data_IF_525819390447
#
_entry.id   IF_525819390447
#
_cell.length_a   1.000
_cell.length_b   1.000
_cell.length_c   1.000
_cell.angle_alpha   90.00
_cell.angle_beta   90.00
_cell.angle_gamma   90.00
#
_symmetry.space_group_name_H-M   'P 1'
#
loop_
_entity.id
_entity.type
_entity.pdbx_description
1 polymer ?
#
# COMPACT_ATOMS: atom_id res chain seq x y z
N UNK A 1 0.79 -37.56 9.99
CA UNK A 1 -0.20 -35.89 9.77
C UNK A 1 0.30 -35.27 9.15
N UNK A 2 -0.60 -34.39 8.06
CA UNK A 2 0.40 -33.05 7.61
C UNK A 2 0.22 -32.15 8.40
N UNK A 3 -0.03 -31.86 9.54
CA UNK A 3 -0.14 -30.83 10.33
C UNK A 3 0.42 -31.46 11.77
N UNK A 4 1.12 -30.77 12.40
CA UNK A 4 1.23 -30.59 14.17
C UNK A 4 0.38 -30.38 15.08
N UNK A 5 -0.19 -29.64 14.23
CA UNK A 5 -1.42 -28.78 15.16
C UNK A 5 -2.74 -29.72 14.44
N UNK A 6 -3.63 -30.42 14.75
CA UNK A 6 -4.97 -30.87 14.62
C UNK A 6 -5.79 -29.30 13.87
N UNK A 7 -5.68 -28.38 14.26
CA UNK A 7 -6.47 -27.23 13.97
C UNK A 7 -6.78 -27.03 12.42
N UNK A 8 -5.57 -27.09 12.03
CA UNK A 8 -4.98 -26.71 10.76
C UNK A 8 -5.62 -27.99 9.95
N UNK A 9 -5.88 -28.82 9.81
CA UNK A 9 -6.98 -30.06 9.22
C UNK A 9 -7.86 -29.83 9.05
N UNK A 10 -9.03 -29.20 9.93
CA UNK A 10 -10.62 -28.29 9.84
C UNK A 10 -10.25 -26.98 9.07
N UNK A 11 -9.46 -26.43 9.13
CA UNK A 11 -9.10 -25.06 8.38
C UNK A 11 -8.93 -25.61 6.93
N UNK A 12 -8.40 -26.39 6.93
CA UNK A 12 -8.12 -26.51 5.20
C UNK A 12 -9.00 -27.54 4.48
N UNK A 13 -9.68 -28.18 5.51
CA UNK A 13 -11.16 -28.75 4.66
C UNK A 13 -12.00 -27.98 4.71
N UNK A 14 -12.11 -26.46 5.24
CA UNK A 14 -13.04 -25.51 5.14
C UNK A 14 -12.88 -24.99 3.91
N UNK A 15 -11.68 -24.65 3.78
CA UNK A 15 -10.86 -23.81 2.18
C UNK A 15 -10.71 -24.83 0.81
N UNK A 16 -10.77 -25.95 0.92
CA UNK A 16 -11.24 -27.24 0.08
C UNK A 16 -12.35 -27.05 -0.44
N UNK A 17 -13.18 -26.70 1.10
CA UNK A 17 -14.92 -26.84 0.62
C UNK A 17 -15.41 -25.32 -0.06
N UNK A 18 -14.41 -24.82 -0.08
CA UNK A 18 -14.63 -22.89 -0.82
C UNK A 18 -15.39 -22.05 0.43
N UNK A 19 -15.45 -23.02 1.90
CA UNK A 19 -16.06 -21.93 3.04
C UNK A 19 -15.12 -21.20 3.81
N UNK A 20 -15.48 -20.01 3.89
CA UNK A 20 -15.39 -18.97 4.26
C UNK A 20 -14.64 -18.81 5.87
N UNK A 21 -13.72 -18.68 6.18
CA UNK A 21 -12.83 -19.14 7.55
C UNK A 21 -13.74 -18.06 8.82
N UNK A 22 -14.12 -18.30 9.59
CA UNK A 22 -14.91 -17.55 10.60
C UNK A 22 -14.10 -16.92 11.79
N UNK A 23 -14.47 -15.97 12.41
CA UNK A 23 -13.56 -14.92 13.29
C UNK A 23 -12.59 -15.96 14.09
N UNK A 24 -13.40 -17.41 14.54
CA UNK A 24 -13.06 -18.48 15.42
C UNK A 24 -11.70 -18.99 14.71
N UNK A 25 -11.65 -19.67 13.50
CA UNK A 25 -10.86 -20.18 12.44
C UNK A 25 -9.88 -18.93 12.89
N UNK A 26 -9.88 -17.41 12.26
CA UNK A 26 -8.90 -16.37 12.23
C UNK A 26 -8.10 -16.70 13.24
N UNK A 27 -8.53 -16.68 14.32
CA UNK A 27 -8.03 -16.38 16.41
C UNK A 27 -7.20 -17.54 16.05
N UNK A 28 -7.73 -19.08 16.01
CA UNK A 28 -7.21 -19.65 15.51
C UNK A 28 -5.78 -19.87 14.91
N UNK A 29 -5.99 -19.26 13.66
CA UNK A 29 -4.71 -19.02 13.09
C UNK A 29 -3.84 -18.44 13.33
N UNK A 30 -3.90 -17.77 13.93
CA UNK A 30 -3.21 -16.36 14.59
C UNK A 30 -2.22 -17.17 15.91
N UNK A 31 -3.08 -18.24 16.75
CA UNK A 31 -2.73 -19.13 18.04
C UNK A 31 -1.99 -20.17 17.68
N UNK A 32 -2.00 -20.71 16.80
CA UNK A 32 -1.43 -22.01 16.06
C UNK A 32 0.50 -21.58 16.66
N UNK A 33 0.68 -22.47 17.47
CA UNK A 33 1.91 -23.11 17.34
C UNK A 33 2.97 -24.11 16.34
N UNK A 34 1.98 -24.61 15.06
CA UNK A 34 2.65 -25.02 14.30
C UNK A 34 2.77 -24.09 13.11
N UNK A 35 3.90 -23.11 13.12
CA UNK A 35 3.77 -21.89 12.33
C UNK A 35 4.59 -22.82 10.98
N UNK A 36 5.30 -24.53 10.65
CA UNK A 36 5.57 -24.52 9.52
C UNK A 36 4.11 -25.15 8.69
N UNK A 37 3.46 -25.53 9.57
CA UNK A 37 2.11 -26.18 9.36
C UNK A 37 1.18 -25.03 8.63
N UNK A 38 1.07 -23.87 9.10
CA UNK A 38 0.65 -22.69 8.97
C UNK A 38 0.85 -22.12 7.50
N UNK A 39 2.65 -21.76 7.48
CA UNK A 39 2.89 -21.62 6.77
C UNK A 39 3.07 -22.57 5.01
N UNK A 40 2.60 -24.11 5.20
CA UNK A 40 2.62 -24.70 4.00
C UNK A 40 1.43 -24.75 3.15
N UNK A 41 0.08 -24.26 4.65
CA UNK A 41 -1.18 -24.27 4.18
C UNK A 41 -1.65 -22.66 3.22
N UNK A 42 -0.99 -21.71 3.85
CA UNK A 42 -0.93 -20.57 3.47
C UNK A 42 -0.33 -20.24 1.59
N UNK A 43 1.25 -21.46 1.37
CA UNK A 43 1.69 -21.36 0.21
C UNK A 43 0.64 -21.91 -0.30
N UNK A 44 -0.01 -23.31 -0.09
CA UNK A 44 -0.78 -24.10 -0.84
C UNK A 44 -2.08 -22.65 -1.67
N UNK A 45 -2.73 -22.22 -0.56
CA UNK A 45 -3.63 -21.77 -1.19
C UNK A 45 -3.24 -20.60 -2.18
N UNK A 46 -2.02 -19.68 -1.91
CA UNK A 46 -1.27 -18.87 -2.86
C UNK A 46 -0.68 -19.67 -4.36
N UNK A 47 -0.31 -20.47 -4.20
CA UNK A 47 -0.05 -21.78 -5.24
C UNK A 47 -1.34 -21.93 -6.49
N UNK A 48 -2.37 -21.88 -5.50
CA UNK A 48 -3.55 -22.16 -6.26
C UNK A 48 -3.99 -20.87 -7.26
N UNK A 49 -3.76 -19.94 -6.93
CA UNK A 49 -3.79 -18.54 -7.12
C UNK A 49 -3.12 -17.95 -8.60
N UNK A 50 -1.45 -17.98 -7.80
CA UNK A 50 -0.76 -17.29 -9.14
C UNK A 50 0.39 -18.39 -9.12
N UNK A 51 0.20 -19.87 -8.94
CA UNK A 51 1.00 -20.63 -9.45
C UNK A 51 2.41 -20.47 -8.75
N UNK A 52 3.75 -20.46 -9.47
CA UNK A 52 4.92 -19.58 -8.88
C UNK A 52 5.19 -18.46 -9.46
N UNK A 53 4.23 -17.81 -10.15
CA UNK A 53 4.06 -16.21 -10.27
C UNK A 53 4.72 -15.44 -8.42
N UNK A 54 5.42 -14.55 -8.27
CA UNK A 54 5.52 -13.36 -7.68
C UNK A 54 6.05 -12.42 -8.53
N UNK A 55 5.00 -10.85 -8.17
CA UNK A 55 4.51 -10.35 -8.69
C UNK A 55 6.01 -8.74 -8.41
N UNK A 56 6.27 -8.13 -8.76
CA UNK A 56 6.71 -7.09 -8.65
C UNK A 56 6.18 -5.43 -10.23
N UNK A 57 6.75 -4.26 -9.30
CA UNK A 57 5.88 -3.37 -10.41
C UNK A 57 7.86 -2.44 -10.59
N UNK A 58 7.90 -1.86 -11.54
CA UNK A 58 8.50 -0.69 -11.56
C UNK A 58 8.04 0.87 -11.43
N UNK A 59 8.23 1.26 -10.11
CA UNK A 59 7.05 2.33 -9.92
C UNK A 59 7.96 3.23 -9.51
N UNK A 60 7.28 5.04 -9.63
CA UNK A 60 8.18 5.95 -8.81
C UNK A 60 7.44 6.20 -7.62
N UNK A 61 7.94 6.33 -6.37
CA UNK A 61 7.35 6.77 -5.05
C UNK A 61 7.19 8.26 -4.55
N UNK A 62 6.74 9.03 -4.75
CA UNK A 62 6.60 10.52 -4.42
C UNK A 62 5.80 11.08 -3.25
N UNK A 63 6.35 11.65 -2.22
CA UNK A 63 5.61 12.29 -1.03
C UNK A 63 5.46 13.54 -1.56
N UNK A 64 4.47 14.29 -1.64
CA UNK A 64 3.69 15.44 -2.31
C UNK A 64 3.78 16.36 -1.05
N UNK A 65 3.56 16.48 0.10
CA UNK A 65 3.92 16.92 1.06
C UNK A 65 3.37 16.36 2.70
N UNK A 66 4.24 16.29 3.52
CA UNK A 66 4.48 16.12 5.03
C UNK A 66 3.11 17.04 5.89
N UNK A 67 2.69 18.16 5.62
CA UNK A 67 1.77 18.91 6.36
C UNK A 67 0.64 17.55 6.46
N UNK A 68 -0.27 17.74 7.80
CA UNK A 68 -0.76 17.19 7.98
C UNK A 68 -1.71 17.38 9.43
N UNK A 69 -3.30 17.45 8.81
CA UNK A 69 -3.84 17.78 10.09
C UNK A 69 -4.74 16.84 10.50
N UNK A 70 -4.72 15.24 9.79
CA UNK A 70 -5.32 14.81 10.79
C UNK A 70 -4.75 14.06 11.81
N UNK A 71 -3.63 14.05 13.08
CA UNK A 71 -3.07 13.80 14.35
C UNK A 71 -3.21 12.68 14.29
N UNK A 72 -3.10 11.74 13.42
CA UNK A 72 -2.60 10.18 13.97
C UNK A 72 -1.52 10.06 14.91
N UNK A 73 -1.59 9.17 15.63
CA UNK A 73 -0.56 9.05 17.01
C UNK A 73 0.43 7.91 16.84
N UNK A 74 0.42 6.87 15.34
CA UNK A 74 1.31 6.72 15.01
C UNK A 74 2.05 6.93 13.72
N UNK A 75 1.75 8.13 13.42
CA UNK A 75 2.71 8.71 12.38
C UNK A 75 3.35 9.60 12.69
N UNK A 76 4.52 9.29 12.09
CA UNK A 76 6.06 10.09 12.37
C UNK A 76 6.16 10.99 11.35
N UNK A 77 5.67 11.04 10.18
CA UNK A 77 5.58 11.61 9.03
C UNK A 77 5.48 13.24 8.92
N UNK A 78 3.95 13.14 9.70
CA UNK A 78 2.98 14.06 9.67
C UNK A 78 4.13 15.37 10.71
N UNK A 79 3.93 16.72 9.87
CA UNK A 79 4.68 18.20 10.47
C UNK A 79 3.00 18.85 10.14
N UNK A 80 3.54 19.70 11.37
CA UNK A 80 2.42 20.37 12.31
C UNK A 80 3.18 21.65 11.42
N UNK A 81 2.80 22.71 10.46
CA UNK A 81 2.91 23.81 9.79
C UNK A 81 3.31 25.19 10.59
N UNK A 82 2.43 24.66 11.83
CA UNK A 82 3.01 26.01 12.76
C UNK A 82 3.73 25.48 14.10
N UNK A 83 3.93 24.26 14.28
CA UNK A 83 4.87 23.92 15.98
C UNK A 83 6.29 23.62 15.21
N UNK A 84 6.31 23.02 13.90
CA UNK A 84 7.55 22.41 13.48
C UNK A 84 7.67 23.10 11.82
N UNK A 85 7.81 24.16 11.59
CA UNK A 85 8.16 24.80 10.41
C UNK A 85 9.04 24.63 10.03
N UNK A 86 10.24 24.04 10.33
CA UNK A 86 11.39 23.74 10.05
C UNK A 86 11.65 22.48 9.16
N UNK A 87 10.14 21.10 9.71
CA UNK A 87 10.24 19.98 8.72
C UNK A 87 9.07 20.44 7.74
N UNK A 88 8.83 21.33 7.67
CA UNK A 88 7.40 21.01 6.43
C UNK A 88 7.84 21.24 5.37
N UNK A 89 7.22 20.61 4.12
CA UNK A 89 8.19 20.48 2.73
C UNK A 89 5.93 20.47 1.71
N UNK A 90 6.45 21.53 1.11
CA UNK A 90 4.74 20.91 0.13
C UNK A 90 5.35 21.42 -1.53
N UNK A 91 4.88 20.51 -2.08
CA UNK A 91 5.80 20.73 -3.56
C UNK A 91 4.43 21.20 -4.74
N UNK A 92 4.38 22.20 -5.97
CA UNK A 92 3.97 22.50 -6.46
C UNK A 92 3.53 21.26 -7.45
N UNK A 93 2.88 21.74 -8.45
CA UNK A 93 2.46 20.47 -9.59
C UNK A 93 3.87 20.07 -10.43
N UNK A 94 4.30 21.54 -10.90
CA UNK A 94 5.25 21.37 -11.73
C UNK A 94 6.98 20.39 -11.10
N UNK A 95 6.54 20.87 -9.67
CA UNK A 95 7.64 19.86 -8.70
C UNK A 95 7.26 18.92 -8.87
N UNK A 96 6.13 18.07 -8.50
CA UNK A 96 6.06 16.68 -8.29
C UNK A 96 6.10 16.10 -9.75
N UNK A 97 5.58 17.06 -10.41
CA UNK A 97 6.30 16.30 -12.19
C UNK A 97 7.55 16.31 -12.18
N UNK A 98 8.01 17.27 -12.14
CA UNK A 98 10.08 16.99 -12.22
C UNK A 98 10.18 16.05 -11.43
N UNK A 99 9.90 15.74 -10.00
CA UNK A 99 10.13 14.66 -9.67
C UNK A 99 10.16 13.17 -10.20
N UNK A 100 8.68 13.42 -10.87
CA UNK A 100 8.89 11.95 -11.73
C UNK A 100 9.53 11.56 -12.24
N UNK A 101 10.33 12.59 -13.00
CA UNK A 101 11.10 12.37 -13.68
C UNK A 101 12.34 12.22 -13.74
N UNK A 102 12.70 12.38 -12.69
CA UNK A 102 13.99 12.86 -11.55
C UNK A 102 15.55 11.72 -12.04
N UNK A 103 14.90 10.05 -12.33
CA UNK A 103 15.75 9.46 -12.65
C UNK A 103 14.78 8.51 -14.15
N UNK A 104 14.08 9.43 -15.40
CA UNK A 104 13.64 9.01 -16.24
C UNK A 104 12.36 8.37 -16.13
N UNK A 105 12.08 7.93 -17.37
CA UNK A 105 10.59 7.34 -17.55
C UNK A 105 10.83 5.92 -17.95
N UNK A 106 11.65 5.40 -16.68
CA UNK A 106 11.55 3.51 -17.31
C UNK A 106 10.59 3.09 -16.00
N UNK A 107 9.50 3.07 -15.71
CA UNK A 107 8.82 2.90 -14.92
C UNK A 107 7.45 3.12 -15.43
N UNK A 108 6.25 1.92 -14.53
CA UNK A 108 4.71 1.65 -15.34
C UNK A 108 3.74 2.07 -13.90
N UNK A 109 4.19 2.84 -12.70
CA UNK A 109 2.95 2.98 -11.82
C UNK A 109 4.22 4.65 -11.38
N UNK A 110 2.81 5.39 -11.04
CA UNK A 110 3.06 6.48 -10.20
C UNK A 110 2.34 6.29 -9.30
N UNK A 111 2.98 6.21 -7.59
CA UNK A 111 2.42 6.80 -6.65
C UNK A 111 2.64 7.43 -5.62
N UNK A 112 1.68 8.20 -5.99
CA UNK A 112 1.42 9.67 -4.82
C UNK A 112 0.96 9.68 -3.48
N UNK A 113 1.50 9.85 -2.37
CA UNK A 113 0.76 9.92 -1.10
C UNK A 113 1.33 11.39 -0.22
N UNK A 114 0.77 11.85 0.30
CA UNK A 114 0.98 13.01 1.36
C UNK A 114 0.11 13.55 2.57
N UNK A 115 0.69 13.84 3.05
CA UNK A 115 -0.05 14.77 4.24
C UNK A 115 -1.51 14.86 3.95
N UNK A 116 -2.04 15.29 4.92
CA UNK A 116 -3.97 15.83 4.77
C UNK A 116 -3.81 17.55 4.64
N UNK A 117 -3.11 18.03 3.84
CA UNK A 117 -2.78 19.35 3.57
C UNK A 117 -3.73 19.82 3.05
N UNK A 118 -4.53 21.17 3.23
CA UNK A 118 -5.71 21.79 2.43
C UNK A 118 -5.46 22.60 1.23
N UNK A 119 -4.35 22.94 1.58
CA UNK A 119 -3.60 23.21 0.14
C UNK A 119 -3.59 22.31 -1.18
N UNK A 120 -3.32 21.50 -1.26
CA UNK A 120 -3.32 20.62 -2.09
C UNK A 120 -4.54 19.24 -2.50
N UNK A 121 -5.18 18.90 -1.20
CA UNK A 121 -6.15 17.99 -1.06
C UNK A 121 -7.65 19.23 -2.19
N UNK A 122 -7.15 19.39 -3.39
CA UNK A 122 -8.15 20.29 -4.24
C UNK A 122 -8.32 19.63 -5.77
N UNK A 123 -9.21 19.43 -6.37
CA UNK A 123 -9.34 19.17 -7.76
C UNK A 123 -8.95 19.97 -8.42
N UNK A 124 -8.69 21.53 -7.77
CA UNK A 124 -7.97 22.09 -9.05
C UNK A 124 -6.68 21.99 -8.83
N UNK A 125 -6.03 21.48 -7.61
CA UNK A 125 -4.95 20.85 -7.61
C UNK A 125 -3.97 19.99 -8.65
N UNK A 126 -5.17 18.62 -8.61
CA UNK A 126 -5.05 16.88 -8.79
C UNK A 126 -5.09 16.85 -10.41
N UNK A 127 -6.28 17.63 -10.84
CA UNK A 127 -7.10 17.36 -11.94
C UNK A 127 -6.22 17.87 -13.34
N UNK A 128 -5.92 18.97 -13.18
CA UNK A 128 -4.68 19.47 -13.92
C UNK A 128 -3.37 18.60 -14.08
N UNK A 129 -2.79 18.11 -13.00
CA UNK A 129 -1.57 17.55 -13.48
C UNK A 129 -1.65 16.03 -13.89
N UNK A 130 -2.62 15.23 -13.03
CA UNK A 130 -3.22 13.98 -13.27
C UNK A 130 -3.42 13.94 -14.80
N UNK A 131 -3.94 14.84 -15.36
CA UNK A 131 -3.78 14.78 -17.33
C UNK A 131 -2.55 15.60 -17.78
N UNK A 132 -1.96 16.15 -16.97
CA UNK A 132 -0.05 16.05 -17.38
C UNK A 132 0.07 15.08 -17.48
N UNK A 133 0.15 13.86 -16.49
CA UNK A 133 0.83 12.82 -16.70
C UNK A 133 0.28 12.01 -17.30
N UNK A 134 -0.86 11.81 -17.78
CA UNK A 134 -1.28 11.26 -19.02
C UNK A 134 -1.58 11.59 -20.48
N UNK A 135 -1.33 12.71 -20.17
CA UNK A 135 -0.76 13.29 -21.80
C UNK A 135 1.00 12.82 -22.26
N UNK A 136 1.92 12.82 -21.18
CA UNK A 136 3.06 12.95 -21.25
C UNK A 136 3.89 11.99 -21.19
N UNK A 137 3.17 11.10 -20.36
CA UNK A 137 3.79 9.67 -19.96
C UNK A 137 2.39 8.59 -19.54
N UNK A 138 1.47 8.07 -21.25
CA UNK A 138 0.48 7.64 -21.53
C UNK A 138 0.29 6.32 -20.93
N UNK A 139 1.92 5.80 -20.61
CA UNK A 139 2.33 4.11 -20.14
C UNK A 139 2.34 3.76 -18.73
N UNK A 140 2.13 5.29 -17.87
CA UNK A 140 2.46 5.13 -16.59
C UNK A 140 0.67 5.25 -16.03
N UNK A 141 0.58 4.72 -14.93
CA UNK A 141 -0.62 4.38 -14.16
C UNK A 141 -0.38 4.98 -13.00
N UNK A 142 -0.82 5.96 -12.48
CA UNK A 142 -1.64 6.85 -11.25
C UNK A 142 -2.08 5.67 -10.65
N UNK A 143 -1.66 5.46 -9.49
CA UNK A 143 -2.26 5.12 -8.33
C UNK A 143 -1.82 6.14 -7.11
N UNK A 144 -2.57 7.29 -6.76
CA UNK A 144 -2.77 8.09 -5.75
C UNK A 144 -3.71 7.65 -5.40
N UNK A 145 -3.87 8.74 -4.22
CA UNK A 145 -5.09 9.38 -3.33
C UNK A 145 -5.24 8.19 -2.25
N UNK A 146 -5.85 8.25 -0.49
CA UNK A 146 -6.15 7.31 -0.05
C UNK A 146 -7.78 7.43 0.37
N UNK A 147 -8.30 7.06 0.75
CA UNK A 147 -10.02 7.37 1.30
C UNK A 147 -10.20 8.21 1.49
N UNK A 148 -8.85 8.54 3.13
CA UNK A 148 -9.37 9.69 3.42
C UNK A 148 -9.15 10.87 2.94
N UNK A 149 -8.00 11.08 2.13
CA UNK A 149 -7.78 12.32 0.85
C UNK A 149 -8.86 12.53 0.14
N UNK A 150 -9.41 11.53 -0.56
CA UNK A 150 -10.78 11.41 -1.31
C UNK A 150 -12.38 11.96 -0.71
N UNK A 151 -12.60 11.52 0.94
CA UNK A 151 -13.63 12.21 1.20
C UNK A 151 -13.18 13.39 1.48
N UNK A 152 -12.20 13.84 2.11
CA UNK A 152 -11.56 15.23 2.57
C UNK A 152 -12.09 15.92 1.07
N UNK A 153 -11.55 16.02 0.36
CA UNK A 153 -11.90 16.27 -1.01
C UNK A 153 -13.88 16.79 -1.71
N UNK A 154 -14.14 15.32 -1.62
CA UNK A 154 -15.49 15.28 -1.57
C UNK A 154 -16.09 16.42 -0.71
N UNK A 155 -15.86 16.48 0.90
CA UNK A 155 -16.29 17.73 1.89
C UNK A 155 -15.89 19.19 1.42
N UNK A 156 -14.50 19.17 0.67
CA UNK A 156 -14.24 20.41 0.17
C UNK A 156 -14.91 21.27 -1.11
N UNK A 157 -15.41 20.31 -1.74
CA UNK A 157 -16.20 20.27 -3.18
C UNK A 157 -17.89 20.43 -3.01
N UNK A 158 -17.93 19.60 -1.73
CA UNK A 158 -19.37 19.67 -1.63
C UNK A 158 -20.23 18.47 -2.57
N UNK A 159 -19.17 17.36 -2.50
CA UNK A 159 -19.50 16.68 -3.55
C UNK A 159 -19.93 15.41 -2.95
N UNK A 160 -20.68 14.31 -3.38
CA UNK A 160 -20.78 13.22 -2.98
C UNK A 160 -19.75 12.12 -3.69
N UNK A 161 -19.69 11.20 -2.95
CA UNK A 161 -18.68 9.79 -3.26
C UNK A 161 -18.70 10.01 -4.74
N UNK A 162 -19.85 9.03 -5.39
CA UNK A 162 -19.78 9.12 -6.74
C UNK A 162 -19.38 10.44 -7.50
N UNK A 163 -19.44 11.51 -6.90
CA UNK A 163 -19.31 12.68 -8.42
C UNK A 163 -17.70 12.97 -7.62
N UNK A 164 -17.04 12.69 -6.80
CA UNK A 164 -15.98 13.12 -6.86
C UNK A 164 -15.19 11.61 -7.47
N UNK A 165 -15.14 10.86 -7.23
CA UNK A 165 -14.44 9.58 -7.91
C UNK A 165 -14.98 9.73 -9.13
N UNK A 166 -15.81 10.16 -9.67
CA UNK A 166 -16.29 10.30 -11.39
C UNK A 166 -15.05 11.11 -11.57
N UNK A 167 -15.25 12.66 -11.08
CA UNK A 167 -13.93 13.71 -11.39
C UNK A 167 -12.74 13.07 -11.39
N UNK A 168 -12.72 12.36 -10.42
CA UNK A 168 -10.86 11.68 -10.26
C UNK A 168 -10.72 11.02 -11.49
N UNK A 169 -11.63 10.08 -11.44
CA UNK A 169 -11.39 8.92 -13.09
C UNK A 169 -11.28 9.84 -14.50
N UNK A 170 -11.81 10.46 -14.66
CA UNK A 170 -11.81 11.22 -15.60
C UNK A 170 -10.89 12.25 -15.47
N UNK A 171 -10.21 12.62 -14.45
CA UNK A 171 -8.32 13.31 -14.76
C UNK A 171 -7.24 11.93 -15.33
N UNK A 172 -8.22 10.77 -15.15
CA UNK A 172 -6.77 9.79 -15.47
C UNK A 172 -6.41 9.25 -13.77
N UNK A 173 -7.27 9.04 -12.86
CA UNK A 173 -7.27 8.16 -11.78
C UNK A 173 -7.16 6.36 -12.49
N UNK A 174 -6.45 5.64 -12.30
CA UNK A 174 -6.16 4.27 -12.35
C UNK A 174 -6.11 3.20 -11.23
N UNK A 175 -5.99 3.78 -9.90
CA UNK A 175 -6.04 2.99 -8.50
C UNK A 175 -5.72 3.94 -7.74
N UNK A 176 -6.21 3.53 -6.55
CA UNK A 176 -5.91 4.13 -5.30
C UNK A 176 -5.56 3.59 -4.05
N UNK A 177 -4.73 3.56 -3.46
CA UNK A 177 -3.97 3.26 -2.22
C UNK A 177 -4.92 2.73 -1.04
N UNK A 178 -4.61 1.74 -0.38
CA UNK A 178 -5.47 0.84 0.67
C UNK A 178 -4.88 2.10 1.80
N UNK A 179 -4.12 3.05 1.98
CA UNK A 179 -3.62 3.98 3.27
C UNK A 179 -5.59 4.06 3.99
N UNK A 180 -5.21 4.65 4.96
CA UNK A 180 -6.18 5.04 6.01
C UNK A 180 -7.31 4.36 6.64
N UNK A 181 -7.11 3.02 6.14
CA UNK A 181 -7.64 1.65 6.68
C UNK A 181 -7.47 1.36 8.29
N UNK A 182 -6.52 1.01 8.44
CA UNK A 182 -5.27 1.20 9.87
C UNK A 182 -5.95 0.06 10.67
N UNK A 183 -6.92 0.60 11.02
CA UNK A 183 -7.56 -0.76 11.77
C UNK A 183 -9.28 -0.34 11.58
N UNK A 184 -9.92 -1.33 11.11
CA UNK A 184 -11.70 -0.85 11.36
C UNK A 184 -12.18 -0.89 12.85
N UNK A 185 -11.73 -1.53 13.66
CA UNK A 185 -12.07 -1.64 15.10
C UNK A 185 -12.82 -0.28 15.86
N UNK A 186 -13.54 0.40 16.05
CA UNK A 186 -13.71 2.03 16.43
C UNK A 186 -12.77 1.71 17.84
N UNK A 187 -12.79 1.44 18.55
CA UNK A 187 -12.69 1.13 20.03
C UNK A 187 -10.89 1.18 19.67
N UNK A 188 -10.20 0.43 18.75
CA UNK A 188 -8.57 0.72 18.48
C UNK A 188 -8.51 2.39 17.41
N UNK A 189 -9.11 2.26 16.44
CA UNK A 189 -9.76 3.08 15.73
C UNK A 189 -9.46 4.88 15.88
N UNK A 190 -10.47 4.72 16.97
CA UNK A 190 -10.80 6.26 17.57
C UNK A 190 -9.61 6.83 18.37
N UNK A 191 -8.83 5.99 19.24
CA UNK A 191 -7.51 6.25 19.77
C UNK A 191 -6.25 6.34 18.58
N UNK A 192 -5.98 5.72 17.64
CA UNK A 192 -4.92 5.61 16.30
C UNK A 192 -5.24 7.22 15.83
N UNK A 193 -6.47 7.15 15.00
CA UNK A 193 -6.34 8.16 13.88
C UNK A 193 -8.01 8.56 13.73
N UNK A 194 -8.50 9.84 14.98
CA UNK A 194 -9.24 9.91 15.88
C UNK A 194 -10.43 10.71 14.42
N UNK A 195 -9.13 11.56 13.69
CA UNK A 195 -9.90 12.60 12.61
C UNK A 195 -9.36 12.30 11.26
N UNK A 196 -9.53 10.68 10.69
CA UNK A 196 -9.78 10.30 9.61
C UNK A 196 -10.81 9.54 9.35
N UNK A 197 -11.00 9.86 8.09
CA UNK A 197 -11.96 8.76 7.47
C UNK A 197 -12.94 7.49 8.23
N UNK A 198 -14.16 7.68 8.62
CA UNK A 198 -14.21 6.13 9.43
C UNK A 198 -14.13 4.98 8.59
N UNK A 199 -14.36 4.51 9.68
CA UNK A 199 -13.92 2.36 8.33
C UNK A 199 -15.30 2.43 7.90
N UNK A 200 -16.40 2.89 8.00
CA UNK A 200 -17.98 2.60 7.13
C UNK A 200 -17.77 3.47 5.55
N UNK A 201 -17.23 4.77 5.81
CA UNK A 201 -16.86 5.86 4.91
C UNK A 201 -15.95 5.46 3.83
N UNK A 202 -14.66 4.39 4.70
CA UNK A 202 -13.41 3.89 3.59
C UNK A 202 -13.87 2.87 3.07
N UNK A 203 -15.07 1.87 3.33
CA UNK A 203 -15.54 1.15 2.57
C UNK A 203 -16.18 1.55 1.68
N UNK A 204 -17.15 2.55 1.49
CA UNK A 204 -18.57 2.97 0.73
C UNK A 204 -17.21 3.68 -0.27
N UNK A 205 -16.42 4.29 -0.09
CA UNK A 205 -15.15 5.19 -1.15
C UNK A 205 -14.78 3.93 -1.82
N UNK A 206 -14.17 3.35 -1.31
CA UNK A 206 -13.50 1.75 -1.90
C UNK A 206 -14.83 1.35 -3.13
N UNK A 207 -16.11 0.45 -2.64
CA UNK A 207 -16.91 0.41 -2.93
C UNK A 207 -17.53 0.89 -4.66
N UNK A 208 -17.40 2.25 -4.15
CA UNK A 208 -17.90 3.48 -5.00
C UNK A 208 -16.72 3.41 -6.36
N UNK A 209 -15.39 3.13 -5.84
CA UNK A 209 -14.17 3.00 -6.87
C UNK A 209 -14.66 1.98 -7.88
N UNK A 210 -14.89 0.64 -7.48
CA UNK A 210 -15.01 -0.38 -7.85
C UNK A 210 -16.38 -0.62 -8.53
N UNK A 211 -17.44 0.34 -8.05
CA UNK A 211 -18.72 0.09 -9.21
C UNK A 211 -18.37 1.03 -9.98
N UNK A 212 -17.37 1.93 -10.18
CA UNK A 212 -16.81 2.75 -11.55
C UNK A 212 -15.73 2.61 -12.21
N UNK A 213 -15.17 0.75 -11.67
CA UNK A 213 -14.27 0.24 -12.27
C UNK A 213 -12.52 1.33 -12.16
N UNK A 214 -12.56 1.89 -11.48
CA UNK A 214 -11.34 2.14 -10.38
C UNK A 214 -10.93 1.26 -9.43
N UNK A 215 -9.73 0.44 -9.93
CA UNK A 215 -9.34 -0.48 -8.85
C UNK A 215 -8.40 0.26 -7.81
N UNK A 216 -8.49 -0.77 -6.58
CA UNK A 216 -7.88 -0.30 -5.42
C UNK A 216 -7.08 -1.51 -4.83
N UNK A 217 -6.31 -0.67 -3.75
CA UNK A 217 -5.93 -2.22 -2.63
C UNK A 217 -6.36 -1.63 -1.63
N UNK A 218 -6.05 -3.18 -0.62
CA UNK A 218 -6.63 -2.49 0.82
C UNK A 218 -5.09 -2.90 1.75
N UNK A 219 -5.44 -2.13 3.26
CA UNK A 219 -3.92 -2.01 3.91
C UNK A 219 -4.62 -2.75 5.32
N UNK A 220 -4.11 -3.35 6.11
CA UNK A 220 -4.38 -3.26 7.48
C UNK A 220 -2.99 -3.24 8.23
N UNK A 221 -2.93 -2.12 9.42
CA UNK A 221 -2.09 -1.51 10.41
C UNK A 221 -2.36 -2.47 11.39
N UNK A 222 -1.27 -3.12 11.52
CA UNK A 222 -1.07 -4.40 12.51
C UNK A 222 0.48 -3.74 13.91
N UNK A 223 0.44 -4.53 14.90
CA UNK A 223 1.90 -4.50 15.76
C UNK A 223 1.46 -3.39 16.76
N UNK A 224 0.29 -2.29 16.93
CA UNK A 224 0.16 -1.58 17.76
C UNK A 224 -0.52 -1.49 18.66
N UNK A 225 -1.91 -1.10 19.31
CA UNK A 225 -2.56 -1.08 20.77
C UNK A 225 -3.83 -2.22 19.93
N UNK A 226 -4.00 -2.62 18.99
CA UNK A 226 -5.29 -3.55 18.46
C UNK A 226 -5.19 -5.22 18.89
N UNK A 227 -5.87 -5.79 19.12
CA UNK A 227 -6.33 -6.98 19.73
C UNK A 227 -6.00 -7.97 18.10
N UNK A 228 -5.99 -9.32 18.54
CA UNK A 228 -5.99 -10.21 17.55
C UNK A 228 -7.37 -10.35 16.57
N UNK A 229 -8.48 -10.08 17.49
CA UNK A 229 -9.96 -10.09 17.39
C UNK A 229 -9.84 -8.84 16.44
N UNK A 230 -9.33 -7.51 16.62
CA UNK A 230 -9.25 -6.60 15.65
C UNK A 230 -8.80 -6.82 14.34
N UNK A 231 -7.86 -7.53 14.41
CA UNK A 231 -6.88 -8.10 12.73
C UNK A 231 -8.04 -8.83 12.09
N UNK A 232 -8.67 -9.52 13.33
CA UNK A 232 -9.73 -10.67 12.36
C UNK A 232 -10.75 -9.86 11.76
N UNK A 233 -11.50 -9.16 12.72
CA UNK A 233 -12.31 -8.10 11.91
C UNK A 233 -12.49 -7.75 10.98
N UNK A 234 -10.96 -6.92 10.89
CA UNK A 234 -11.05 -5.94 9.69
C UNK A 234 -10.81 -6.50 7.81
N UNK A 235 -9.53 -7.95 8.48
CA UNK A 235 -9.63 -9.28 7.17
C UNK A 235 -11.18 -9.55 7.01
N UNK A 236 -12.29 -9.73 7.85
CA UNK A 236 -13.25 -10.38 7.51
C UNK A 236 -14.24 -9.33 6.73
N UNK A 237 -14.44 -8.19 7.32
CA UNK A 237 -14.92 -6.77 6.73
C UNK A 237 -14.42 -6.27 5.11
N UNK A 238 -13.36 -6.50 4.96
CA UNK A 238 -12.40 -6.45 3.49
C UNK A 238 -12.70 -7.36 2.83
N UNK A 239 -13.11 -8.78 3.32
CA UNK A 239 -13.29 -9.66 2.58
C UNK A 239 -15.19 -9.56 2.06
N UNK A 240 -15.83 -9.28 2.80
CA UNK A 240 -17.32 -8.90 2.93
C UNK A 240 -17.73 -8.19 1.64
N UNK A 241 -16.76 -6.38 1.68
CA UNK A 241 -16.64 -5.55 0.65
C UNK A 241 -16.65 -5.88 -0.42
N UNK A 242 -14.98 -7.22 -0.80
CA UNK A 242 -14.72 -7.56 -2.07
C UNK A 242 -15.38 -8.44 -2.55
N UNK A 243 -16.85 -9.19 -2.12
CA UNK A 243 -17.73 -9.78 -2.15
C UNK A 243 -19.09 -8.94 -2.59
N UNK A 244 -19.14 -7.84 -2.15
CA UNK A 244 -19.94 -6.66 -2.07
C UNK A 244 -19.76 -6.38 -3.67
N UNK A 245 -18.90 -5.80 -3.44
CA UNK A 245 -17.92 -4.82 -4.90
C UNK A 245 -16.51 -5.27 -5.23
N UNK A 246 -16.33 -6.24 -6.20
CA UNK A 246 -15.03 -6.87 -6.60
C UNK A 246 -14.51 -5.43 -7.08
N UNK A 247 -12.68 -5.56 -6.94
CA UNK A 247 -11.97 -4.10 -7.28
C UNK A 247 -10.80 -3.95 -6.17
N UNK A 248 -10.27 -4.49 -5.34
CA UNK A 248 -9.09 -4.51 -4.85
C UNK A 248 -8.20 -5.32 -5.57
N UNK A 249 -7.19 -5.09 -5.67
CA UNK A 249 -6.01 -5.78 -6.22
C UNK A 249 -5.48 -6.60 -5.01
N UNK A 250 -5.15 -5.87 -4.07
CA UNK A 250 -4.10 -6.45 -3.26
C UNK A 250 -4.27 -5.75 -1.82
N UNK A 251 -4.43 -7.28 -1.04
CA UNK A 251 -4.34 -6.83 0.54
C UNK A 251 -2.59 -6.48 0.57
N UNK A 252 -2.63 -5.55 1.57
CA UNK A 252 -1.12 -4.83 2.40
C UNK A 252 -1.23 -5.03 3.63
N UNK A 253 -0.74 -6.25 4.28
CA UNK A 253 -0.39 -5.96 5.99
C UNK A 253 0.77 -5.17 5.79
N UNK A 254 0.78 -4.14 6.77
CA UNK A 254 1.82 -3.04 7.33
C UNK A 254 2.14 -3.01 8.99
N UNK A 255 3.13 -3.26 8.79
CA UNK A 255 3.66 -3.03 10.25
C UNK A 255 3.72 -1.86 10.74
N UNK A 256 3.66 -2.11 12.10
CA UNK A 256 3.54 -0.45 13.05
C UNK A 256 4.87 -0.57 13.42
N UNK A 257 5.43 0.84 13.11
CA UNK A 257 6.84 1.55 13.56
C UNK A 257 6.92 2.20 14.52
N UNK A 258 7.65 1.72 16.02
CA UNK A 258 7.36 2.54 16.70
C UNK A 258 8.07 4.27 16.74
N UNK A 259 9.00 4.33 16.03
CA UNK A 259 10.01 5.59 15.99
C UNK A 259 9.37 6.63 16.08
N UNK A 260 9.73 8.12 16.80
CA UNK A 260 9.36 8.90 16.35
C UNK A 260 7.78 9.48 16.58
N UNK A 261 6.81 8.95 17.43
CA UNK A 261 5.52 8.72 17.23
C UNK A 261 4.89 8.65 18.78
N UNK A 262 3.64 8.41 18.97
CA UNK A 262 3.00 8.80 20.51
C UNK A 262 2.82 7.29 20.51
N UNK A 263 2.88 6.36 20.06
CA UNK A 263 2.44 4.83 20.44
C UNK A 263 3.85 3.77 20.71
N UNK A 264 5.10 4.90 20.50
CA UNK A 264 6.61 4.23 20.62
C UNK A 264 6.98 3.04 21.67
N UNK A 265 5.66 2.95 22.91
CA UNK A 265 5.75 1.99 23.95
C UNK A 265 5.31 0.64 23.56
N UNK A 266 4.79 0.63 22.17
CA UNK A 266 4.17 -0.37 21.94
C UNK A 266 5.45 -1.41 21.13
N UNK A 267 6.61 -0.62 20.83
CA UNK A 267 7.55 -1.89 20.40
C UNK A 267 7.56 -2.04 18.81
N UNK A 268 8.77 -2.90 18.33
CA UNK A 268 8.37 -3.26 17.59
C UNK A 268 7.80 -4.49 17.11
N UNK A 269 7.11 -5.02 15.72
CA UNK A 269 7.00 -6.12 15.49
C UNK A 269 7.31 -6.71 15.44
N UNK A 270 7.59 -8.05 15.98
CA UNK A 270 8.64 -9.77 15.53
C UNK A 270 8.18 -10.33 14.26
N UNK A 271 9.98 -10.88 13.60
CA UNK A 271 9.31 -11.52 12.60
C UNK A 271 8.55 -12.83 12.22
N UNK A 272 7.79 -13.18 13.53
CA UNK A 272 7.28 -14.57 13.78
C UNK A 272 5.70 -13.75 13.34
N UNK A 273 5.40 -13.13 13.75
CA UNK A 273 4.63 -12.08 14.08
C UNK A 273 4.32 -11.64 12.56
N UNK A 274 4.70 -10.78 12.23
CA UNK A 274 4.81 -10.22 10.60
C UNK A 274 4.47 -11.80 9.40
N UNK A 275 5.38 -12.66 9.35
CA UNK A 275 5.00 -13.62 8.75
C UNK A 275 3.62 -14.71 8.79
N UNK A 276 3.78 -14.76 9.90
CA UNK A 276 1.96 -15.25 10.77
C UNK A 276 1.02 -14.43 9.89
N UNK A 277 0.96 -13.36 10.21
CA UNK A 277 0.35 -12.27 10.14
C UNK A 277 -0.07 -12.17 8.11
N UNK A 278 1.14 -12.44 6.73
CA UNK A 278 0.90 -12.88 5.83
C UNK A 278 0.34 -14.07 5.94
N UNK A 279 0.76 -15.38 6.35
CA UNK A 279 0.37 -16.20 6.40
C UNK A 279 -1.64 -16.47 6.47
N UNK A 280 -2.11 -15.54 8.05
CA UNK A 280 -3.66 -15.67 8.29
C UNK A 280 -3.93 -14.80 6.94
N UNK A 281 -3.59 -13.64 6.76
CA UNK A 281 -4.32 -13.28 5.61
C UNK A 281 -4.34 -13.35 4.57
N UNK A 282 -3.45 -14.26 3.59
CA UNK A 282 -4.25 -15.10 2.50
C UNK A 282 -5.01 -16.40 2.83
N UNK A 283 -5.24 -17.06 4.00
CA UNK A 283 -6.13 -17.96 4.66
C UNK A 283 -7.47 -17.14 4.78
N UNK A 284 -7.79 -15.79 5.54
CA UNK A 284 -8.47 -15.36 5.46
C UNK A 284 -9.41 -14.71 4.88
N UNK A 285 -8.46 -13.99 3.49
CA UNK A 285 -8.78 -13.21 2.40
C UNK A 285 -8.80 -14.00 1.22
N UNK A 286 -9.95 -15.08 1.26
CA UNK A 286 -9.82 -16.15 0.19
C UNK A 286 -10.34 -15.26 -1.47
N UNK A 287 -11.22 -14.35 -0.96
CA UNK A 287 -11.31 -13.65 -2.54
C UNK A 287 -10.66 -12.63 -3.12
N UNK A 288 -9.46 -12.66 -2.20
CA UNK A 288 -7.90 -11.28 -2.51
C UNK A 288 -7.14 -12.21 -3.81
N UNK A 289 -6.59 -11.78 -5.18
CA UNK A 289 -5.69 -12.34 -5.85
C UNK A 289 -4.78 -12.38 -5.37
N UNK A 290 -4.22 -11.26 -4.85
CA UNK A 290 -2.55 -10.77 -4.04
C UNK A 290 -2.95 -10.46 -2.87
N UNK A 291 -1.68 -10.93 -1.61
CA UNK A 291 -0.99 -10.43 -0.67
C UNK A 291 0.22 -10.04 -0.79
N UNK A 292 0.37 -8.92 -0.77
CA UNK A 292 1.66 -8.02 -1.02
C UNK A 292 2.44 -7.55 -0.07
N UNK A 293 3.49 -8.34 -0.27
CA UNK A 293 4.37 -7.65 0.92
C UNK A 293 5.20 -6.43 0.89
N UNK A 294 4.96 -5.75 1.34
CA UNK A 294 6.07 -4.34 1.50
C UNK A 294 7.00 -4.01 1.66
N UNK A 295 8.40 -4.23 1.11
CA UNK A 295 9.37 -4.23 1.83
C UNK A 295 9.84 -3.06 2.21
N UNK A 296 9.23 -2.11 1.88
CA UNK A 296 9.85 -0.81 2.49
C UNK A 296 9.07 -0.85 4.29
N UNK A 297 8.03 -1.40 4.55
CA UNK A 297 7.63 -1.52 5.78
C UNK A 297 8.54 -3.01 6.76
N UNK A 298 8.12 -3.66 6.32
CA UNK A 298 8.93 -4.98 6.28
C UNK A 298 10.40 -5.48 6.54
N UNK A 299 11.24 -4.54 5.48
CA UNK A 299 12.56 -5.10 5.10
C UNK A 299 12.47 -6.34 4.22
N UNK A 300 13.16 -6.26 3.03
CA UNK A 300 13.64 -7.12 1.87
C UNK A 300 13.36 -8.75 2.62
N UNK A 301 14.64 -9.27 3.59
CA UNK A 301 14.34 -10.28 4.38
C UNK A 301 13.45 -11.05 4.21
N UNK A 302 12.25 -9.95 5.56
CA UNK A 302 11.00 -10.84 5.78
C UNK A 302 10.12 -10.99 4.72
N UNK A 303 10.00 -10.01 3.54
CA UNK A 303 9.22 -10.20 2.34
C UNK A 303 9.72 -11.09 1.78
N UNK A 304 10.70 -11.77 1.38
CA UNK A 304 11.51 -12.95 0.63
C UNK A 304 10.96 -13.90 1.66
N UNK A 305 10.95 -14.12 2.84
CA UNK A 305 10.24 -15.16 4.11
C UNK A 305 9.01 -15.32 3.62
N UNK A 306 8.20 -14.28 3.50
CA UNK A 306 6.92 -14.57 3.25
C UNK A 306 5.96 -14.50 1.99
N UNK A 307 6.83 -14.87 1.19
CA UNK A 307 6.88 -15.52 -0.39
C UNK A 307 6.04 -16.90 0.43
N UNK A 308 6.82 -17.62 1.09
CA UNK A 308 6.86 -19.51 1.59
C UNK A 308 5.28 -19.18 2.42
N UNK A 309 5.13 -17.91 3.03
CA UNK A 309 3.87 -17.86 4.00
C UNK A 309 2.50 -17.44 3.19
N UNK A 310 2.63 -16.95 2.14
CA UNK A 310 1.24 -16.96 1.19
C UNK A 310 1.28 -14.85 0.71
N UNK A 311 1.89 -14.17 0.35
CA UNK A 311 2.51 -13.59 -0.21
C UNK A 311 3.02 -14.02 -1.41
N UNK A 312 2.43 -13.22 -2.41
CA UNK A 312 3.10 -13.35 -3.97
C UNK A 312 3.28 -12.12 -4.52
N UNK A 313 3.46 -10.64 -4.13
CA UNK A 313 3.58 -9.67 -4.34
C UNK A 313 4.69 -9.45 -3.55
N UNK A 314 5.63 -8.26 -3.85
CA UNK A 314 7.42 -7.93 -3.26
C UNK A 314 7.21 -6.39 -3.18
N UNK A 315 6.16 -5.50 -3.67
CA UNK A 315 5.25 -4.34 -4.61
C UNK A 315 6.52 -3.85 -5.57
N UNK A 316 7.53 -2.56 -5.52
CA UNK A 316 8.04 -2.27 -6.31
C UNK A 316 9.32 -1.52 -5.77
N UNK A 317 10.11 -1.31 -7.53
CA UNK A 317 11.69 -0.55 -7.45
C UNK A 317 11.91 0.83 -6.72
N UNK A 318 11.15 1.39 -5.96
CA UNK A 318 10.29 2.93 -5.64
C UNK A 318 11.23 4.13 -6.09
N UNK A 319 11.80 3.66 -7.02
CA UNK A 319 12.84 4.55 -7.85
C UNK A 319 13.29 6.56 -7.42
N UNK A 320 13.27 6.49 -6.08
CA UNK A 320 13.45 7.86 -5.78
C UNK A 320 14.66 8.08 -4.78
N UNK A 321 15.02 9.23 -5.06
CA UNK A 321 16.57 9.45 -4.33
C UNK A 321 16.61 9.93 -2.93
N UNK A 322 15.26 10.31 -3.01
CA UNK A 322 14.69 11.35 -1.89
C UNK A 322 15.11 10.62 -0.08
N UNK A 323 15.87 11.16 0.60
CA UNK A 323 15.76 10.86 1.97
C UNK A 323 14.68 11.01 2.70
N UNK A 324 13.87 12.11 2.57
CA UNK A 324 12.22 12.23 3.02
C UNK A 324 11.55 11.46 2.89
N UNK A 325 11.46 10.19 2.19
CA UNK A 325 10.30 9.47 2.04
C UNK A 325 9.30 8.68 3.74
N UNK A 326 8.70 8.85 3.20
CA UNK A 326 7.44 8.73 5.13
C UNK A 326 8.19 7.53 5.53
N UNK A 327 9.01 6.67 4.81
CA UNK A 327 9.37 5.13 6.06
C UNK A 327 10.86 5.61 6.36
N UNK A 328 11.48 6.68 6.54
CA UNK A 328 12.84 7.39 6.79
C UNK A 328 11.91 7.94 8.34
N UNK A 329 11.34 8.59 8.30
CA UNK A 329 10.38 9.34 9.67
C UNK A 329 9.92 7.81 10.00
N UNK A 330 9.74 7.05 9.55
CA UNK A 330 9.15 5.55 10.41
C UNK A 330 10.55 4.76 11.08
N UNK A 331 11.49 5.50 10.82
CA UNK A 331 12.62 4.66 11.84
C UNK A 331 12.94 3.43 10.48
N UNK A 332 12.92 3.13 9.12
CA UNK A 332 13.10 1.90 8.65
C UNK A 332 14.57 2.68 8.21
N UNK A 333 15.81 1.62 8.11
CA UNK A 333 16.91 1.76 7.58
C UNK A 333 17.06 0.80 6.16
N UNK A 334 16.06 0.39 5.57
CA UNK A 334 16.02 -0.52 4.28
C UNK A 334 16.76 0.78 3.29
N UNK A 335 17.09 0.54 2.58
CA UNK A 335 17.25 1.29 1.28
C UNK A 335 16.01 1.67 0.43
N UNK A 336 16.30 2.81 0.16
CA UNK A 336 14.71 3.28 -0.38
C UNK A 336 14.47 2.59 -2.56
N UNK A 337 15.75 1.71 -2.38
CA UNK A 337 15.46 1.66 -3.73
C UNK A 337 15.71 0.07 -3.83
N UNK A 338 15.15 -0.15 -4.61
CA UNK A 338 15.47 -2.18 -4.85
C UNK A 338 15.71 -2.21 -6.63
N UNK A 339 16.91 -2.35 -7.24
CA UNK A 339 17.00 -2.35 -8.77
C UNK A 339 15.53 -3.53 -9.17
N UNK A 340 15.75 -4.00 -10.51
CA UNK A 340 14.98 -4.75 -10.94
C UNK A 340 15.60 -5.97 -11.29
N UNK A 341 16.91 -6.08 -11.20
CA UNK A 341 17.91 -7.47 -11.18
C UNK A 341 17.92 -8.11 -9.86
N UNK A 342 17.85 -7.31 -8.76
CA UNK A 342 17.85 -7.45 -7.14
C UNK A 342 16.66 -8.02 -6.93
N UNK A 343 15.64 -7.21 -7.46
CA UNK A 343 13.58 -8.09 -7.19
C UNK A 343 13.86 -9.60 -7.91
N UNK A 344 14.32 -9.74 -9.08
CA UNK A 344 14.56 -11.28 -9.80
C UNK A 344 15.14 -12.18 -9.20
N UNK A 345 16.42 -11.78 -8.60
CA UNK A 345 17.35 -12.46 -8.15
C UNK A 345 16.62 -12.52 -7.20
N UNK A 346 15.95 -11.80 -5.68
CA UNK A 346 15.59 -12.63 -4.57
C UNK A 346 14.10 -13.35 -4.71
N UNK A 347 13.13 -13.09 -6.08
CA UNK A 347 12.21 -14.01 -6.37
C UNK A 347 12.35 -15.48 -6.31
N UNK A 348 13.52 -15.13 -7.42
CA UNK A 348 14.22 -16.84 -7.96
C UNK A 348 14.74 -17.34 -6.85
N UNK A 349 15.71 -17.03 -6.05
CA UNK A 349 16.61 -17.55 -5.09
C UNK A 349 15.33 -17.73 -3.95
N UNK A 350 14.24 -17.63 -3.43
CA UNK A 350 12.67 -17.81 -3.15
C UNK A 350 12.15 -19.09 -3.63
N UNK A 351 13.07 -19.60 -4.65
CA UNK A 351 12.35 -20.76 -6.02
C UNK A 351 10.77 -20.33 -6.72
N UNK A 352 10.73 -19.12 -6.83
CA UNK A 352 10.09 -18.46 -7.50
C UNK A 352 9.80 -17.75 -8.96
N UNK A 353 8.48 -17.33 -10.17
CA UNK A 353 9.20 -17.13 -11.15
C UNK A 353 8.65 -15.54 -11.12
N UNK A 354 9.97 -14.55 -11.16
CA UNK A 354 9.17 -13.03 -11.45
C UNK A 354 9.06 -12.47 -12.28
N UNK A 355 7.98 -11.42 -12.21
CA UNK A 355 6.53 -10.98 -12.61
C UNK A 355 6.53 -9.41 -13.35
N UNK A 356 6.62 -8.94 -13.82
CA UNK A 356 6.61 -7.67 -14.08
C UNK A 356 5.32 -7.08 -13.88
N UNK A 357 4.54 -6.22 -13.50
CA UNK A 357 3.04 -5.66 -13.59
C UNK A 357 2.92 -4.23 -13.76
N UNK A 358 2.11 -3.71 -13.70
CA UNK A 358 1.29 -2.28 -13.48
C UNK A 358 0.48 -2.56 -12.33
N UNK A 359 -0.20 -1.55 -11.66
CA UNK A 359 -0.96 -1.33 -11.40
C UNK A 359 -2.47 -2.26 -10.57
N UNK A 360 -2.53 -2.41 -11.93
CA UNK A 360 -3.65 -3.75 -11.82
C UNK A 360 -3.58 -4.85 -12.04
N UNK A 361 -2.18 -5.10 -11.88
CA UNK A 361 -1.86 -6.63 -12.58
C UNK A 361 -1.78 -7.14 -13.62
N UNK A 362 -1.66 -6.10 -14.95
CA UNK A 362 -1.36 -6.92 -16.16
C UNK A 362 0.37 -6.80 -16.19
N UNK A 363 0.52 -7.86 -16.65
CA UNK A 363 2.17 -8.54 -16.61
C UNK A 363 2.68 -8.04 -17.57
N UNK A 364 3.80 -7.67 -17.65
CA UNK A 364 4.66 -7.08 -18.59
C UNK A 364 6.01 -8.14 -18.64
N UNK A 365 6.40 -8.02 -20.24
CA UNK A 365 7.51 -8.78 -20.61
C UNK A 365 8.89 -8.11 -19.48
N UNK A 366 9.74 -8.84 -18.97
CA UNK A 366 11.21 -9.01 -18.03
C UNK A 366 11.93 -7.84 -18.91
N UNK A 367 11.95 -7.39 -20.46
CA UNK A 367 12.77 -6.62 -21.07
C UNK A 367 11.59 -5.14 -21.40
N UNK A 368 10.63 -5.19 -21.27
CA UNK A 368 9.62 -3.76 -21.43
C UNK A 368 10.55 -3.05 -21.14
N UNK A 369 10.46 -1.81 -22.14
CA UNK A 369 11.05 -0.54 -21.87
C UNK A 369 9.92 0.33 -22.19
N UNK A 370 9.24 1.84 -22.27
CA UNK A 370 8.65 2.71 -22.57
C UNK A 370 8.90 3.26 -23.83
N UNK A 371 7.67 2.88 -24.96
CA UNK A 371 8.63 3.71 -26.02
C UNK A 371 8.42 5.12 -26.51
N UNK A 372 8.02 5.92 -24.87
CA UNK A 372 8.17 7.06 -25.03
C UNK A 372 9.20 7.79 -25.07
N UNK A 373 10.09 8.63 -25.94
CA UNK A 373 10.95 9.56 -26.05
C UNK A 373 10.61 10.63 -25.42
N UNK A 374 11.71 11.41 -23.81
CA UNK A 374 10.99 12.54 -23.71
C UNK A 374 11.79 13.90 -24.90
N UNK A 375 10.73 14.07 -25.37
CA UNK A 375 11.38 14.98 -25.97
C UNK A 375 11.79 16.01 -24.96
N UNK A 376 13.21 16.35 -24.59
CA UNK A 376 13.97 16.90 -23.75
C UNK A 376 13.68 17.83 -23.28
N UNK A 377 12.68 19.08 -22.85
CA UNK A 377 12.45 20.05 -22.67
C UNK A 377 14.31 20.58 -22.00
N UNK A 378 15.50 20.62 -23.24
CA UNK A 378 16.89 21.14 -22.72
C UNK A 378 16.35 22.51 -22.91
N UNK A 379 16.07 23.17 -20.79
CA UNK A 379 15.85 24.36 -21.24
C UNK A 379 15.76 24.43 -19.68
N UNK A 380 15.16 24.02 -19.13
CA UNK A 380 14.20 23.78 -17.38
C UNK A 380 14.90 23.40 -16.44
N UNK A 381 16.00 22.84 -16.61
CA UNK A 381 16.60 22.31 -15.16
C UNK A 381 17.66 23.51 -15.18
N UNK A 382 17.25 24.81 -14.52
CA UNK A 382 17.86 25.83 -14.42
C UNK A 382 18.13 25.59 -12.50
N UNK A 383 19.24 25.36 -12.39
CA UNK A 383 20.37 24.95 -10.97
C UNK A 383 19.59 26.10 -10.21
N UNK A 384 18.69 25.25 -9.22
CA UNK A 384 18.52 26.01 -7.81
C UNK A 384 19.64 25.62 -7.32
N UNK A 385 20.83 26.67 -7.26
CA UNK A 385 22.51 26.48 -6.40
C UNK A 385 21.50 27.03 -5.25
N UNK A 386 21.39 25.95 -4.29
CA UNK A 386 21.63 26.19 -2.73
C UNK A 386 22.57 26.96 -2.11
N UNK A 387 22.86 28.12 -2.38
CA UNK A 387 24.07 28.91 -1.49
C UNK A 387 24.26 28.30 -0.13
N UNK A 388 24.84 27.99 0.50
CA UNK A 388 25.40 27.12 1.85
C UNK A 388 25.21 28.70 2.40
N UNK A 389 24.36 28.72 3.40
CA UNK A 389 25.25 29.64 4.77
C UNK A 389 25.76 28.64 6.11
N UNK A 390 27.02 29.31 6.04
CA UNK A 390 27.77 28.19 7.32
C UNK A 390 27.23 28.50 8.77
#
# INVERSE_FOLDING_TARGET
>A
MPYADTMLVEVERKLDAGVPLSMDDGLALYRTWDLHGLGRLARAQKERKSGKKVFYVLNRYINSTNVCFAGCTFCSFAADEFKEPQRVFRMTPDQVFAKALETGTNFNQLHIVGGHDPRQLSLDYWRPLMRRFKSELPHVQLSLFTAAEIEYMAKRHRLSFPEIVSALKEAGLDNVNGGAAEIFAEGTRSKICPNKVSAENWVAIHEELHRQGVASNATMLYGHIESLEDRVDHMIRLRESQERSPGYNAFIPLAFHPDGNELSYCGWTMGLDDIRTFAVARLMLHNFDHIKAYWMIQGLNVCQVALQFGADDMDGTHGSTDAEMIYHSAGTQSGQYVDDREFRRLIEDAGYTPIRRNSTYNEFPLDWTPSVTLSVVEGQLATGSVEGRK
#
